data_IF_587691032401
#
_entry.id   IF_587691032401
#
_cell.length_a   1.000
_cell.length_b   1.000
_cell.length_c   1.000
_cell.angle_alpha   90.00
_cell.angle_beta   90.00
_cell.angle_gamma   90.00
#
_symmetry.space_group_name_H-M   'P 1'
#
loop_
_entity.id
_entity.type
_entity.pdbx_description
1 polymer ?
#
# COMPACT_ATOMS: atom_id res chain seq x y z
N UNK A 1 19.97 15.94 -4.97
CA UNK A 1 19.32 15.57 -5.80
C UNK A 1 18.41 13.93 -4.64
N UNK A 2 17.32 14.03 -5.07
CA UNK A 2 16.34 13.57 -3.78
C UNK A 2 16.27 11.75 -4.60
N UNK A 3 16.97 11.10 -4.51
CA UNK A 3 16.78 9.54 -4.77
C UNK A 3 15.69 9.17 -3.44
N UNK A 4 14.29 9.05 -4.38
CA UNK A 4 13.18 8.30 -3.59
C UNK A 4 12.87 6.91 -3.78
N UNK A 5 13.41 6.53 -2.59
CA UNK A 5 13.57 4.91 -2.44
C UNK A 5 12.86 4.08 -1.89
N UNK A 6 11.94 3.44 -2.44
CA UNK A 6 10.82 2.78 -1.78
C UNK A 6 11.57 1.38 -1.65
N UNK A 7 10.95 1.61 0.19
CA UNK A 7 11.84 0.56 0.93
C UNK A 7 10.59 -1.04 0.78
N UNK A 8 10.64 -1.85 0.42
CA UNK A 8 9.75 -3.03 0.62
C UNK A 8 10.12 -3.83 1.34
N UNK A 9 9.84 -3.97 2.40
CA UNK A 9 10.46 -5.15 3.24
C UNK A 9 8.79 -5.79 3.60
N UNK A 10 8.36 -7.13 2.99
CA UNK A 10 7.59 -7.67 3.41
C UNK A 10 7.63 -9.66 2.46
N UNK A 11 6.58 -10.37 3.59
CA UNK A 11 6.30 -11.48 3.44
C UNK A 11 5.98 -12.12 2.09
N UNK A 12 6.29 -11.94 1.32
CA UNK A 12 5.11 -12.60 0.26
C UNK A 12 7.29 -12.86 -0.82
N UNK A 13 6.69 -13.86 -2.34
CA UNK A 13 8.26 -13.94 -2.78
C UNK A 13 7.93 -14.30 -4.20
N UNK A 14 6.79 -12.88 -4.59
CA UNK A 14 6.98 -12.70 -5.96
C UNK A 14 5.93 -11.32 -5.96
N UNK A 15 7.04 -10.49 -6.78
CA UNK A 15 6.26 -9.01 -6.56
C UNK A 15 6.30 -8.81 -7.93
N UNK A 16 4.91 -8.16 -8.69
CA UNK A 16 4.47 -7.23 -9.61
C UNK A 16 4.37 -5.85 -9.26
N UNK A 17 4.89 -4.83 -10.88
CA UNK A 17 5.32 -3.41 -10.58
C UNK A 17 4.98 -2.96 -12.02
N UNK A 18 3.68 -2.12 -12.09
CA UNK A 18 3.44 -1.54 -13.29
C UNK A 18 3.65 -0.18 -12.97
N UNK A 19 3.85 0.83 -13.91
CA UNK A 19 4.32 2.21 -14.61
C UNK A 19 2.74 2.62 -14.62
N UNK A 20 2.46 4.29 -14.43
CA UNK A 20 1.42 4.80 -14.71
C UNK A 20 2.04 5.28 -16.21
N UNK A 21 0.78 5.59 -16.83
CA UNK A 21 1.15 6.40 -18.14
C UNK A 21 2.28 7.15 -18.06
N UNK A 22 3.26 7.18 -19.10
CA UNK A 22 4.30 8.10 -19.30
C UNK A 22 5.21 8.00 -18.52
N UNK A 23 5.39 6.23 -17.58
CA UNK A 23 6.68 6.74 -16.58
C UNK A 23 7.61 5.31 -16.76
N UNK A 24 8.28 5.43 -16.36
CA UNK A 24 9.53 3.85 -17.00
C UNK A 24 8.88 3.05 -16.11
N UNK A 25 9.32 1.74 -16.72
CA UNK A 25 8.74 0.51 -15.64
C UNK A 25 10.00 0.16 -14.71
N UNK A 26 9.87 0.29 -13.76
CA UNK A 26 10.91 -0.23 -12.63
C UNK A 26 10.92 -2.14 -12.54
N UNK A 27 11.98 -2.30 -12.47
CA UNK A 27 12.13 -4.11 -11.79
C UNK A 27 11.75 -5.17 -13.04
N UNK A 28 11.67 -4.23 -14.42
CA UNK A 28 10.60 -5.57 -15.55
C UNK A 28 9.70 -5.73 -15.23
N UNK A 29 8.66 -4.77 -14.73
CA UNK A 29 7.27 -5.27 -14.50
C UNK A 29 7.80 -5.80 -13.10
N UNK A 30 8.52 -6.73 -12.61
CA UNK A 30 8.38 -7.49 -11.17
C UNK A 30 9.62 -7.90 -10.80
N UNK A 31 9.08 -8.66 -9.44
CA UNK A 31 10.80 -9.45 -9.40
C UNK A 31 10.63 -10.62 -7.88
N UNK A 32 11.46 -11.44 -7.88
CA UNK A 32 11.12 -12.59 -6.97
C UNK A 32 11.76 -12.13 -5.73
N UNK A 33 11.38 -12.63 -4.87
CA UNK A 33 12.05 -12.11 -3.20
C UNK A 33 12.00 -13.05 -2.89
N UNK A 34 13.39 -14.05 -2.02
CA UNK A 34 13.64 -15.00 -0.99
C UNK A 34 12.70 -14.61 0.66
N UNK A 35 12.55 -15.72 1.05
CA UNK A 35 12.27 -15.32 3.17
C UNK A 35 13.23 -14.49 3.33
N UNK A 36 13.08 -13.00 3.54
CA UNK A 36 13.59 -12.56 4.97
C UNK A 36 15.34 -11.46 3.71
N UNK A 37 14.81 -11.20 2.26
CA UNK A 37 15.48 -10.68 1.23
C UNK A 37 14.40 -9.18 1.43
N UNK A 38 15.55 -8.40 1.43
CA UNK A 38 14.30 -6.84 1.00
C UNK A 38 15.31 -6.51 -0.21
N UNK A 39 14.89 -5.64 -0.93
CA UNK A 39 15.35 -4.95 -2.15
C UNK A 39 14.71 -3.32 -2.30
N UNK A 40 15.80 -2.48 -2.41
CA UNK A 40 15.39 -1.08 -2.80
C UNK A 40 15.11 -1.01 -4.68
N UNK A 41 13.91 -0.55 -4.41
CA UNK A 41 13.58 0.18 -5.82
C UNK A 41 13.62 1.19 -5.88
N UNK A 42 14.29 1.82 -7.14
CA UNK A 42 14.92 3.39 -7.31
C UNK A 42 13.55 3.77 -8.45
N UNK A 43 12.72 4.66 -7.41
CA UNK A 43 11.84 5.42 -8.23
C UNK A 43 12.24 6.66 -9.23
N UNK A 44 12.08 7.17 -10.20
CA UNK A 44 12.45 8.75 -10.46
C UNK A 44 11.25 9.87 -9.88
N UNK A 45 11.76 10.88 -9.69
CA UNK A 45 10.91 11.25 -9.29
C UNK A 45 9.91 11.67 -9.91
N UNK A 46 8.64 11.97 -9.07
CA UNK A 46 6.81 11.85 -9.90
C UNK A 46 7.14 10.64 -10.52
N UNK A 47 7.67 8.99 -10.24
CA UNK A 47 6.92 8.20 -10.63
C UNK A 47 5.56 7.62 -10.09
N UNK A 48 4.91 7.22 -10.54
CA UNK A 48 3.80 6.96 -10.47
C UNK A 48 3.63 5.31 -10.82
N UNK A 49 2.97 4.24 -9.63
CA UNK A 49 3.05 2.77 -10.69
C UNK A 49 2.42 2.00 -9.12
N UNK A 50 2.04 0.49 -9.47
CA UNK A 50 1.45 -0.20 -8.66
C UNK A 50 2.45 -0.87 -8.17
N UNK A 51 2.18 -1.80 -7.00
CA UNK A 51 3.10 -2.73 -6.84
C UNK A 51 2.20 -3.87 -6.05
N UNK A 52 2.03 -5.06 -6.64
CA UNK A 52 1.50 -6.33 -5.49
C UNK A 52 2.23 -7.04 -5.46
N UNK A 53 2.10 -8.33 -4.41
CA UNK A 53 2.14 -9.69 -3.90
C UNK A 53 1.95 -10.97 -4.64
N UNK A 54 2.68 -11.53 -4.94
CA UNK A 54 2.36 -12.44 -5.69
C UNK A 54 2.84 -14.13 -5.03
N UNK A 55 2.25 -15.32 -4.73
CA UNK A 55 2.14 -16.47 -4.16
C UNK A 55 2.32 -17.44 -4.68
N UNK A 56 3.05 -18.75 -4.59
CA UNK A 56 2.83 -19.92 -5.55
C UNK A 56 2.74 -19.69 -6.86
N UNK A 57 3.55 -18.53 -7.42
CA UNK A 57 3.54 -18.44 -8.78
C UNK A 57 4.85 -19.94 -9.33
N UNK A 58 4.36 -19.83 -10.57
CA UNK A 58 4.97 -21.11 -11.50
C UNK A 58 5.30 -20.41 -12.96
N UNK A 59 6.31 -20.35 -13.46
CA UNK A 59 6.74 -19.98 -14.62
C UNK A 59 7.65 -20.60 -15.33
N UNK A 60 7.16 -20.69 -16.52
CA UNK A 60 7.83 -21.50 -17.71
C UNK A 60 9.76 -20.67 -17.92
N UNK A 61 10.34 -21.40 -19.00
CA UNK A 61 11.60 -21.20 -18.85
C UNK A 61 11.61 -19.87 -20.19
N UNK A 62 9.94 -19.33 -21.15
CA UNK A 62 9.48 -18.49 -21.60
C UNK A 62 8.69 -17.57 -20.76
N UNK A 63 9.25 -17.38 -19.50
CA UNK A 63 8.94 -16.55 -18.55
C UNK A 63 7.02 -16.20 -18.29
N UNK A 64 6.52 -16.94 -18.92
CA UNK A 64 4.92 -17.14 -18.56
C UNK A 64 4.54 -17.42 -17.63
N UNK A 65 3.59 -17.74 -16.76
CA UNK A 65 3.59 -18.10 -15.37
C UNK A 65 2.21 -17.80 -15.28
N UNK A 66 1.76 -18.81 -13.98
CA UNK A 66 0.78 -17.93 -12.98
C UNK A 66 0.83 -18.32 -11.83
N UNK A 67 0.50 -17.50 -10.83
CA UNK A 67 0.64 -17.22 -9.82
C UNK A 67 -0.44 -17.13 -8.80
N UNK A 68 -1.06 -17.49 -7.77
CA UNK A 68 -2.32 -17.61 -6.98
C UNK A 68 -2.42 -16.11 -6.21
N UNK A 69 -2.99 -15.29 -7.02
CA UNK A 69 -3.50 -13.76 -6.44
C UNK A 69 -4.84 -13.86 -5.44
N UNK A 70 -3.69 -14.29 -3.88
CA UNK A 70 -4.58 -14.27 -2.44
C UNK A 70 -4.88 -12.24 -2.82
N UNK A 71 -5.69 -12.44 -1.74
CA UNK A 71 -6.30 -11.00 -1.34
C UNK A 71 -5.34 -10.25 -1.53
N UNK A 72 -5.47 -8.50 -1.72
CA UNK A 72 -4.98 -7.46 -2.65
C UNK A 72 -5.99 -6.56 -1.55
N UNK A 73 -4.92 -5.50 -1.34
CA UNK A 73 -5.69 -3.74 -0.70
C UNK A 73 -4.48 -3.02 -0.98
N UNK A 74 -4.88 -1.45 -0.83
CA UNK A 74 -3.85 -0.97 -0.56
C UNK A 74 -4.50 -0.19 1.49
N UNK A 75 -3.65 -0.29 1.70
CA UNK A 75 -3.55 -0.17 2.96
C UNK A 75 -2.38 1.33 3.19
N UNK A 76 -3.58 2.65 3.94
CA UNK A 76 -2.53 3.44 4.89
C UNK A 76 -2.74 3.40 6.71
N UNK A 77 -2.56 2.21 6.78
CA UNK A 77 -2.32 2.19 8.44
C UNK A 77 -0.58 2.44 8.89
N UNK A 78 0.42 2.40 7.61
CA UNK A 78 1.36 3.42 7.83
C UNK A 78 1.62 4.56 7.76
N UNK A 79 0.55 5.41 7.09
CA UNK A 79 0.72 6.19 6.76
C UNK A 79 0.29 6.41 4.71
N UNK A 80 0.84 7.60 4.69
CA UNK A 80 0.35 7.79 3.15
C UNK A 80 1.76 9.28 2.49
N UNK A 81 2.38 8.47 1.49
CA UNK A 81 3.05 9.68 1.01
C UNK A 81 2.86 9.55 -0.83
N UNK A 82 2.35 8.67 -1.48
CA UNK A 82 1.97 8.76 -2.34
C UNK A 82 0.47 7.65 -3.10
N UNK A 83 -0.03 8.25 -4.09
CA UNK A 83 -1.13 7.50 -4.54
C UNK A 83 -0.73 6.33 -5.02
N UNK A 84 -1.99 5.58 -4.56
CA UNK A 84 -1.45 3.75 -5.08
C UNK A 84 -3.28 3.14 -5.11
N UNK A 85 -2.95 2.49 -6.61
CA UNK A 85 -3.91 1.61 -7.09
C UNK A 85 -3.81 -0.04 -6.91
N UNK A 86 -4.67 -0.91 -7.75
CA UNK A 86 -4.63 -2.11 -7.78
C UNK A 86 -5.46 -2.30 -8.58
N UNK A 87 -5.47 -2.91 -9.87
CA UNK A 87 -6.66 -3.39 -10.91
C UNK A 87 -6.31 -4.87 -11.51
N UNK A 88 -6.69 -5.52 -10.70
CA UNK A 88 -6.70 -7.07 -11.15
C UNK A 88 -7.02 -6.89 -12.58
N UNK A 89 -5.97 -7.59 -13.69
CA UNK A 89 -6.06 -7.79 -15.17
C UNK A 89 -6.52 -9.37 -15.67
N UNK A 90 -7.32 -10.09 -14.89
CA UNK A 90 -7.70 -11.01 -14.66
C UNK A 90 -7.85 -12.40 -13.65
N UNK A 91 -8.47 -13.07 -14.08
CA UNK A 91 -9.13 -13.85 -12.22
C UNK A 91 -10.44 -14.24 -12.41
N UNK A 92 -11.22 -14.73 -11.45
CA UNK A 92 -12.14 -15.42 -11.14
C UNK A 92 -12.77 -14.76 -9.18
N UNK A 93 -13.63 -14.29 -9.67
CA UNK A 93 -14.52 -13.80 -8.29
C UNK A 93 -14.64 -12.35 -8.22
N UNK A 94 -14.80 -11.62 -7.66
CA UNK A 94 -15.74 -10.19 -7.72
C UNK A 94 -14.55 -9.08 -8.62
N UNK A 95 -12.62 -8.99 -8.53
CA UNK A 95 -11.73 -8.62 -8.97
C UNK A 95 -11.90 -7.54 -9.09
N UNK A 96 -12.49 -6.79 -7.59
CA UNK A 96 -12.62 -4.97 -7.88
C UNK A 96 -10.94 -4.50 -7.72
N UNK A 97 -11.27 -3.39 -8.46
CA UNK A 97 -10.57 -2.15 -8.25
C UNK A 97 -10.50 -1.47 -7.23
N UNK A 98 -8.79 -1.13 -6.12
CA UNK A 98 -8.30 -0.79 -5.11
C UNK A 98 -7.93 1.01 -5.58
N UNK A 99 -8.38 1.41 -5.07
CA UNK A 99 -8.13 3.06 -5.14
C UNK A 99 -7.69 3.61 -4.55
N UNK A 100 -6.32 4.75 -4.48
CA UNK A 100 -6.26 5.75 -3.15
C UNK A 100 -5.34 6.80 -4.15
N UNK A 101 -6.38 7.87 -4.99
CA UNK A 101 -5.86 8.45 -6.09
C UNK A 101 -6.13 9.69 -5.31
N UNK A 102 -6.53 10.01 -4.53
CA UNK A 102 -6.59 11.13 -3.94
C UNK A 102 -5.22 11.73 -3.25
N UNK A 103 -4.63 13.15 -3.74
CA UNK A 103 -3.51 13.59 -3.04
C UNK A 103 -3.99 13.74 -1.35
N UNK A 104 -3.75 12.92 -0.71
CA UNK A 104 -4.07 13.16 0.82
C UNK A 104 -2.93 13.98 1.25
N UNK A 105 -2.12 14.39 0.92
CA UNK A 105 -1.33 15.47 1.80
C UNK A 105 -1.80 16.32 1.58
N UNK A 106 -2.89 16.83 1.24
CA UNK A 106 -3.61 18.10 0.91
C UNK A 106 -4.41 18.30 2.03
N UNK A 107 -4.62 17.31 2.15
CA UNK A 107 -5.96 17.24 3.63
C UNK A 107 -5.50 16.66 4.86
N UNK A 108 -3.90 16.25 4.99
CA UNK A 108 -3.29 16.06 5.80
C UNK A 108 -3.28 16.43 7.49
N UNK A 109 -3.85 15.89 8.74
CA UNK A 109 -4.14 16.94 9.41
C UNK A 109 -2.87 17.53 10.05
N UNK A 110 -2.37 18.08 10.62
CA UNK A 110 -0.87 19.09 10.80
C UNK A 110 -0.16 18.61 12.06
N UNK A 111 -1.11 17.69 12.72
CA UNK A 111 0.12 16.44 13.84
C UNK A 111 0.02 15.66 12.79
N UNK A 112 0.11 15.02 11.92
CA UNK A 112 0.44 14.05 10.77
C UNK A 112 1.34 14.52 9.73
N UNK A 113 1.15 15.96 9.76
CA UNK A 113 2.01 16.09 8.18
C UNK A 113 4.06 15.50 8.28
N UNK A 114 4.10 15.09 7.37
CA UNK A 114 5.68 15.25 7.01
C UNK A 114 6.01 16.55 6.34
N UNK A 115 6.70 16.98 6.53
CA UNK A 115 7.40 18.31 6.03
C UNK A 115 8.72 18.41 5.51
N UNK A 116 8.90 18.77 4.12
CA UNK A 116 10.47 19.39 3.61
C UNK A 116 9.67 19.98 2.95
N UNK A 117 11.20 21.61 2.89
CA UNK A 117 11.18 22.84 2.80
C UNK A 117 9.32 23.60 2.68
N UNK A 118 8.83 23.81 3.61
CA UNK A 118 7.62 23.42 4.38
C UNK A 118 6.24 23.11 3.36
N UNK A 119 6.31 21.90 2.22
CA UNK A 119 5.92 20.94 1.92
C UNK A 119 5.11 19.86 2.40
N UNK A 120 4.11 19.65 2.14
CA UNK A 120 3.97 18.38 2.68
C UNK A 120 4.05 17.28 1.73
N UNK A 121 5.00 16.48 2.14
CA UNK A 121 5.47 15.34 1.14
C UNK A 121 5.20 13.77 1.61
N UNK A 122 4.28 13.90 3.38
CA UNK A 122 3.55 12.55 3.54
C UNK A 122 2.98 13.05 4.36
N UNK A 123 1.97 11.94 4.99
CA UNK A 123 0.88 12.09 6.16
C UNK A 123 1.35 10.91 6.50
N UNK A 124 2.00 10.84 8.24
CA UNK A 124 1.78 9.48 9.08
C UNK A 124 0.34 8.95 9.50
N UNK A 125 0.50 8.02 9.77
CA UNK A 125 -1.01 7.63 10.45
C UNK A 125 -0.70 7.87 11.92
N UNK A 126 -1.80 8.25 12.58
CA UNK A 126 -2.12 8.08 13.95
C UNK A 126 -1.26 7.20 14.68
N UNK A 127 -1.32 6.18 14.81
CA UNK A 127 0.17 4.99 15.18
C UNK A 127 1.43 5.57 14.98
N UNK A 128 1.77 5.82 13.62
CA UNK A 128 2.91 6.25 13.48
C UNK A 128 3.36 7.70 14.04
N UNK A 129 2.47 8.74 14.41
CA UNK A 129 2.99 9.70 15.06
C UNK A 129 2.67 9.56 16.47
N UNK A 130 1.88 8.64 16.84
CA UNK A 130 1.65 9.04 18.66
C UNK A 130 1.74 7.64 19.20
N UNK A 131 2.06 6.52 18.86
CA UNK A 131 2.77 5.39 18.99
C UNK A 131 1.79 4.39 20.06
N UNK A 132 0.34 5.34 20.03
CA UNK A 132 -0.51 4.99 21.53
C UNK A 132 -1.44 3.61 20.65
N UNK A 133 -1.85 2.45 21.76
CA UNK A 133 -2.60 1.54 21.75
C UNK A 133 -3.37 1.70 21.15
N UNK A 134 -4.55 2.44 21.25
CA UNK A 134 -5.60 2.96 20.39
C UNK A 134 -5.50 3.41 19.03
N UNK A 135 -4.54 3.62 18.40
CA UNK A 135 -4.23 3.70 17.33
C UNK A 135 -3.36 2.75 16.56
N UNK A 136 -2.75 2.01 17.00
CA UNK A 136 -1.92 1.01 16.74
C UNK A 136 -2.48 -0.31 16.85
N UNK A 137 -3.99 -0.65 17.49
CA UNK A 137 -4.92 -1.45 17.63
C UNK A 137 -4.05 -2.87 18.63
N UNK A 138 -3.10 -2.15 19.48
CA UNK A 138 -1.86 -3.13 20.51
C UNK A 138 -2.84 -2.88 21.97
N UNK A 139 -1.85 -4.30 22.56
CA UNK A 139 -2.52 -4.41 24.11
C UNK A 139 -4.53 -4.76 23.99
N UNK A 140 -4.39 -3.32 25.24
CA UNK A 140 -6.02 -3.51 25.32
C UNK A 140 -7.06 -3.47 24.16
N UNK A 141 -6.21 -3.18 22.77
CA UNK A 141 -7.29 -2.70 21.41
C UNK A 141 -6.87 -3.92 20.67
N UNK A 142 -6.24 -4.74 20.69
CA UNK A 142 -5.87 -5.75 19.62
C UNK A 142 -7.22 -6.25 19.43
N UNK A 143 -8.28 -6.06 19.43
CA UNK A 143 -9.64 -6.67 18.55
C UNK A 143 -10.71 -5.71 17.85
N UNK A 144 -11.23 -6.12 16.36
CA UNK A 144 -11.88 -4.90 15.49
C UNK A 144 -13.37 -4.37 17.19
N UNK A 145 -13.35 -5.26 17.88
CA UNK A 145 -14.09 -4.51 19.10
C UNK A 145 -14.10 -3.61 20.28
N UNK A 146 -12.34 -3.93 19.87
CA UNK A 146 -11.73 -2.97 21.05
C UNK A 146 -11.15 -1.78 20.58
N UNK A 147 -10.38 -1.99 19.18
CA UNK A 147 -9.88 -0.63 18.14
C UNK A 147 -11.12 -0.46 17.19
N UNK A 148 -11.22 0.77 17.97
CA UNK A 148 -12.59 1.68 17.07
C UNK A 148 -11.49 2.71 15.69
N UNK A 149 -12.37 3.24 14.85
CA UNK A 149 -12.16 4.33 14.14
C UNK A 149 -11.90 5.70 14.80
N UNK A 150 -10.98 6.43 14.59
CA UNK A 150 -10.49 7.73 15.03
C UNK A 150 -10.87 8.46 13.99
N UNK A 151 -10.69 9.78 14.78
CA UNK A 151 -10.66 11.33 13.59
C UNK A 151 -9.71 11.21 12.68
N UNK A 152 -8.47 10.58 13.13
CA UNK A 152 -7.53 10.33 11.93
C UNK A 152 -7.79 9.46 11.51
N UNK A 153 -7.82 8.28 11.44
CA UNK A 153 -8.66 7.28 10.66
C UNK A 153 -9.75 7.74 9.38
N UNK A 154 -10.45 8.31 9.87
CA UNK A 154 -11.67 8.86 9.42
C UNK A 154 -11.54 9.82 7.79
N UNK A 155 -10.24 10.64 8.06
CA UNK A 155 -9.68 11.42 7.17
C UNK A 155 -8.71 10.84 6.15
N UNK A 156 -7.94 9.95 6.46
CA UNK A 156 -7.94 8.65 5.75
C UNK A 156 -9.09 8.14 4.70
N UNK A 157 -10.03 7.83 5.38
CA UNK A 157 -11.39 6.95 4.63
C UNK A 157 -11.51 7.36 3.96
N UNK A 158 -12.50 8.59 4.15
CA UNK A 158 -12.55 9.74 3.52
C UNK A 158 -12.01 10.16 2.28
N UNK A 159 -10.63 9.99 2.11
CA UNK A 159 -9.72 10.60 1.17
C UNK A 159 -9.75 9.30 0.33
N UNK A 160 -9.54 8.39 0.75
CA UNK A 160 -9.53 6.79 -0.35
C UNK A 160 -10.37 5.70 0.31
N UNK A 161 -11.36 5.57 -0.17
CA UNK A 161 -12.55 4.85 0.75
C UNK A 161 -12.43 3.27 0.14
N UNK A 162 -12.18 2.86 -0.74
CA UNK A 162 -11.50 1.79 -0.50
C UNK A 162 -9.98 0.93 -0.55
N UNK A 163 -9.28 1.95 0.52
CA UNK A 163 -8.28 1.85 1.20
C UNK A 163 -8.51 0.99 2.87
N UNK A 164 -7.26 0.72 3.45
CA UNK A 164 -7.39 0.31 4.75
C UNK A 164 -7.00 1.30 5.34
N UNK A 165 -7.62 2.36 6.42
CA UNK A 165 -7.35 3.41 7.09
C UNK A 165 -6.96 3.38 8.50
N UNK A 166 -6.99 2.30 8.86
CA UNK A 166 -6.18 1.67 10.19
C UNK A 166 -6.60 -0.05 10.40
N UNK A 167 -5.99 -0.69 11.24
CA UNK A 167 -5.62 -2.21 11.29
C UNK A 167 -6.76 -2.77 11.27
N UNK A 168 -7.98 -2.50 11.87
CA UNK A 168 -9.16 -3.50 11.58
C UNK A 168 -10.90 -2.52 10.97
N UNK A 169 -9.94 -2.15 10.04
CA UNK A 169 -11.09 -1.13 9.07
C UNK A 169 -11.42 -2.46 8.08
N UNK A 170 -12.94 -1.87 7.61
CA UNK A 170 -13.45 -2.96 7.33
C UNK A 170 -13.18 -4.44 6.48
N UNK A 171 -13.42 -5.24 6.76
CA UNK A 171 -13.08 -6.29 5.75
C UNK A 171 -13.64 -6.01 4.06
N UNK A 172 -14.73 -5.62 4.08
CA UNK A 172 -15.02 -4.75 2.45
C UNK A 172 -14.10 -3.87 1.59
N UNK A 173 -12.78 -3.85 2.34
CA UNK A 173 -11.97 -3.61 2.00
C UNK A 173 -10.58 -4.61 1.30
N UNK A 174 -11.03 -5.75 1.81
CA UNK A 174 -10.01 -7.04 1.40
C UNK A 174 -10.74 -7.09 -0.01
N UNK A 175 -10.57 -7.64 -1.50
CA UNK A 175 -11.14 -7.72 -2.48
C UNK A 175 -9.95 -9.15 -2.84
N UNK A 176 -10.86 -10.39 -3.19
CA UNK A 176 -9.85 -11.49 -3.57
C UNK A 176 -10.12 -11.70 -5.56
N UNK A 177 -9.02 -11.97 -5.94
CA UNK A 177 -9.12 -11.88 -7.27
C UNK A 177 -8.51 -13.84 -7.96
N UNK A 178 -9.17 -14.77 -8.47
CA UNK A 178 -8.46 -15.96 -8.27
C UNK A 178 -8.25 -16.51 -10.02
#
# INVERSE_FOLDING_TARGET
MALSYIHLLLVFCVFGITPGSGKPQLMDGGLQLRPGQSVDINATQGWSGCFWGRRSCSFDNSGKGSCVTEFYDVSLVDGYNMPGSIFPSSGSGECKAVTCVSDLNHRCPKDLQVLRNCTVVACNSACMAFNKPEYCCSGAYITPKTCKPTEHSNVFKASCPTSYSYAYDDPTNTFTCK
#
